data_IF_208798914093
#
_entry.id   IF_208798914093
#
_cell.length_a   1.000
_cell.length_b   1.000
_cell.length_c   1.000
_cell.angle_alpha   90.00
_cell.angle_beta   90.00
_cell.angle_gamma   90.00
#
_symmetry.space_group_name_H-M   'P 1'
#
loop_
_entity.id
_entity.type
_entity.pdbx_description
1 polymer ?
#
# COMPACT_ATOMS: atom_id res chain seq x y z
N UNK A 1 -32.46 32.11 11.21
CA UNK A 1 -32.39 31.31 12.14
C UNK A 1 -31.08 29.94 11.58
N UNK A 2 -29.92 30.18 12.16
CA UNK A 2 -29.08 29.17 11.56
C UNK A 2 -29.25 27.69 11.69
N UNK A 3 -29.61 26.88 11.53
CA UNK A 3 -30.09 25.14 11.70
C UNK A 3 -28.92 24.71 11.63
N UNK A 4 -28.22 24.42 13.29
CA UNK A 4 -27.56 24.31 13.96
C UNK A 4 -27.18 22.65 14.15
N UNK A 5 -28.50 22.01 13.89
CA UNK A 5 -28.30 20.45 13.57
C UNK A 5 -28.04 20.30 12.53
N UNK A 6 -27.81 20.66 11.11
CA UNK A 6 -27.28 20.70 9.67
C UNK A 6 -25.69 20.59 10.37
N UNK A 7 -25.38 21.83 10.86
CA UNK A 7 -23.86 22.61 11.34
C UNK A 7 -23.29 21.07 11.84
N UNK A 8 -23.95 20.82 12.78
CA UNK A 8 -23.42 19.03 14.17
C UNK A 8 -23.34 18.09 12.94
N UNK A 9 -23.85 17.22 12.30
CA UNK A 9 -23.84 16.36 11.06
C UNK A 9 -22.52 17.14 9.94
N UNK A 10 -22.35 17.44 9.79
CA UNK A 10 -21.51 18.20 8.64
C UNK A 10 -20.34 17.68 9.46
N UNK A 11 -20.42 18.84 11.05
CA UNK A 11 -18.58 18.52 11.30
C UNK A 11 -18.25 16.50 11.75
N UNK A 12 -19.83 16.30 12.42
CA UNK A 12 -19.55 15.06 12.25
C UNK A 12 -19.16 13.99 11.32
N UNK A 13 -19.97 14.14 10.30
CA UNK A 13 -19.62 13.33 8.96
C UNK A 13 -17.92 13.76 8.77
N UNK A 14 -17.42 15.09 8.70
CA UNK A 14 -16.33 15.58 8.78
C UNK A 14 -14.88 15.00 9.56
N UNK A 15 -15.27 14.73 10.78
CA UNK A 15 -14.53 14.07 11.63
C UNK A 15 -14.89 12.49 11.23
N UNK A 16 -15.84 12.10 11.27
CA UNK A 16 -15.73 10.31 10.98
C UNK A 16 -14.53 10.34 9.81
N UNK A 17 -14.65 11.17 8.57
CA UNK A 17 -13.53 11.00 7.63
C UNK A 17 -11.96 11.36 7.53
N UNK A 18 -11.77 12.25 8.80
CA UNK A 18 -10.23 12.74 9.19
C UNK A 18 -9.99 11.37 9.90
N UNK A 19 -10.45 10.91 10.73
CA UNK A 19 -10.12 9.57 11.93
C UNK A 19 -9.91 8.35 10.58
N UNK A 20 -10.33 8.41 9.53
CA UNK A 20 -10.31 7.00 8.21
C UNK A 20 -9.31 7.27 7.43
N UNK A 21 -8.86 8.49 7.28
CA UNK A 21 -7.79 9.08 6.73
C UNK A 21 -6.19 8.70 7.44
N UNK A 22 -6.42 8.93 8.91
CA UNK A 22 -5.01 8.67 9.63
C UNK A 22 -4.82 7.23 9.69
N UNK A 23 -5.61 6.13 9.62
CA UNK A 23 -5.54 5.07 10.23
C UNK A 23 -4.84 4.29 8.95
N UNK A 24 -4.00 4.80 8.21
CA UNK A 24 -3.13 3.85 7.36
C UNK A 24 -2.13 2.91 7.84
N UNK A 25 -2.04 1.90 7.88
CA UNK A 25 -0.94 1.26 8.49
C UNK A 25 -0.10 1.12 6.65
N UNK A 26 0.88 1.44 6.86
CA UNK A 26 2.22 0.70 5.96
C UNK A 26 2.82 -0.76 6.09
N UNK A 27 2.22 -1.49 5.26
CA UNK A 27 3.05 -2.88 5.91
C UNK A 27 4.44 -2.35 5.18
N UNK A 28 5.15 -2.96 6.37
CA UNK A 28 7.18 -2.67 5.32
C UNK A 28 6.97 -3.55 4.82
N UNK A 29 7.40 -3.55 3.50
CA UNK A 29 8.52 -4.80 2.49
C UNK A 29 9.44 -4.66 2.71
N UNK A 30 10.17 -4.02 3.40
CA UNK A 30 11.66 -3.65 3.80
C UNK A 30 12.32 -4.83 3.77
N UNK A 31 13.62 -4.84 3.58
CA UNK A 31 14.83 -6.15 4.51
C UNK A 31 15.19 -5.69 5.51
N UNK A 32 14.21 -5.13 5.95
CA UNK A 32 15.11 -4.72 8.00
C UNK A 32 13.49 -4.50 8.46
N UNK A 33 12.09 -4.26 7.77
CA UNK A 33 11.08 -4.33 8.59
C UNK A 33 10.04 -6.08 8.65
N UNK A 34 9.91 -6.06 9.92
CA UNK A 34 9.19 -7.36 10.51
C UNK A 34 7.56 -7.37 10.79
N UNK A 35 6.88 -7.93 9.94
CA UNK A 35 5.10 -8.07 10.52
C UNK A 35 5.35 -8.36 11.92
N UNK A 36 4.59 -8.87 12.90
CA UNK A 36 4.07 -8.87 13.97
C UNK A 36 3.74 -10.37 14.07
N UNK A 37 3.25 -10.72 12.89
CA UNK A 37 2.93 -12.11 12.58
C UNK A 37 4.42 -12.74 12.04
N UNK A 38 5.28 -12.39 11.53
CA UNK A 38 6.73 -12.86 11.50
C UNK A 38 7.38 -13.19 12.90
N UNK A 39 7.19 -11.95 13.41
CA UNK A 39 7.91 -12.14 15.33
C UNK A 39 7.72 -13.69 15.84
N UNK A 40 8.56 -13.98 16.72
CA UNK A 40 8.25 -15.11 17.29
C UNK A 40 8.61 -16.53 16.33
N UNK A 41 8.94 -16.45 14.86
CA UNK A 41 9.23 -17.25 14.09
C UNK A 41 10.44 -17.57 13.65
N UNK A 42 11.38 -19.10 13.85
CA UNK A 42 12.23 -19.46 13.25
C UNK A 42 12.32 -19.10 11.96
N UNK A 43 13.74 -18.59 11.36
CA UNK A 43 13.83 -18.17 10.17
C UNK A 43 14.77 -18.78 9.55
N UNK A 44 15.02 -19.69 8.12
CA UNK A 44 16.01 -20.22 7.91
C UNK A 44 17.20 -19.43 6.96
N UNK A 45 18.26 -19.09 7.35
CA UNK A 45 19.39 -17.97 6.95
C UNK A 45 20.16 -19.14 5.99
N UNK A 46 20.69 -18.42 4.89
CA UNK A 46 21.30 -18.68 4.00
C UNK A 46 22.45 -17.34 3.85
N UNK A 47 23.55 -17.73 3.64
CA UNK A 47 24.64 -16.96 3.22
C UNK A 47 25.09 -16.75 1.88
N UNK A 48 25.78 -15.62 1.30
CA UNK A 48 25.66 -15.50 0.09
C UNK A 48 26.58 -13.85 -0.03
N UNK A 49 26.25 -13.70 -1.69
CA UNK A 49 27.08 -12.24 -2.38
C UNK A 49 26.74 -11.81 -3.00
N UNK A 50 26.23 -10.59 -3.43
CA UNK A 50 25.88 -9.89 -3.92
C UNK A 50 26.10 -9.66 -4.93
N UNK A 51 25.46 -10.72 -6.21
CA UNK A 51 25.53 -10.45 -7.71
C UNK A 51 25.36 -9.72 -8.60
N UNK A 52 24.13 -8.84 -7.77
CA UNK A 52 23.46 -7.74 -8.85
C UNK A 52 22.23 -7.09 -8.30
N UNK A 53 22.36 -5.85 -8.46
CA UNK A 53 20.81 -5.19 -7.64
C UNK A 53 20.40 -4.04 -8.94
N UNK A 54 19.12 -4.46 -8.84
CA UNK A 54 18.39 -3.51 -10.14
C UNK A 54 17.17 -2.87 -9.26
N UNK A 55 17.42 -1.36 -9.32
CA UNK A 55 16.02 -0.84 -8.92
C UNK A 55 14.51 -1.42 -9.52
N UNK A 56 13.32 -1.56 -9.11
CA UNK A 56 12.31 -1.95 -9.47
C UNK A 56 11.13 -0.53 -8.73
N UNK A 57 10.49 -0.76 -9.27
CA UNK A 57 8.85 -0.28 -8.93
C UNK A 57 7.91 -1.51 -8.12
N UNK A 58 7.56 -1.52 -7.23
CA UNK A 58 6.60 -2.10 -6.64
C UNK A 58 5.00 -1.89 -6.68
N UNK A 59 4.34 -2.29 -7.44
CA UNK A 59 2.81 -1.95 -7.77
C UNK A 59 2.21 -1.83 -5.79
N UNK A 60 1.28 -0.56 -6.32
CA UNK A 60 1.17 -0.17 -4.92
C UNK A 60 -0.31 -0.74 -4.95
N UNK A 61 -1.30 -0.94 -3.41
CA UNK A 61 -2.13 -1.60 -3.17
C UNK A 61 -3.58 -0.93 -4.10
N UNK A 62 -3.92 -1.47 -3.65
CA UNK A 62 -5.80 -1.98 -3.80
C UNK A 62 -6.67 -2.82 -2.84
N UNK A 63 -7.17 -1.55 -2.32
CA UNK A 63 -7.94 -1.79 -1.07
C UNK A 63 -9.31 -1.39 -1.14
N UNK A 64 -10.41 -1.81 -0.74
CA UNK A 64 -11.78 -1.56 -0.64
C UNK A 64 -11.61 0.39 0.22
N UNK A 65 -10.68 -0.01 0.51
CA UNK A 65 -10.69 1.46 1.08
C UNK A 65 -10.67 2.43 0.55
N UNK A 66 -9.71 2.95 -0.80
CA UNK A 66 -9.90 3.71 -1.76
C UNK A 66 -10.57 3.77 -2.61
N UNK A 67 -11.79 2.40 -2.87
CA UNK A 67 -12.97 2.27 -3.74
C UNK A 67 -14.18 2.94 -2.94
N UNK A 68 -14.01 2.51 -1.78
CA UNK A 68 -15.26 3.05 -0.62
C UNK A 68 -15.35 4.53 -0.49
N UNK A 69 -13.78 4.98 -0.01
CA UNK A 69 -13.95 6.74 0.18
C UNK A 69 -14.32 7.58 -1.01
N UNK A 70 -13.79 6.94 -2.54
CA UNK A 70 -13.62 7.73 -3.78
C UNK A 70 -15.40 7.18 -4.07
N UNK A 71 -16.16 6.62 -3.80
CA UNK A 71 -17.66 6.05 -3.57
C UNK A 71 -18.53 6.88 -3.35
N UNK A 72 -18.29 7.14 -1.56
CA UNK A 72 -18.94 7.71 -0.94
C UNK A 72 -18.60 9.87 -1.44
N UNK A 73 -17.78 10.08 -2.00
CA UNK A 73 -17.26 11.26 -2.32
C UNK A 73 -17.85 11.45 -3.34
N UNK A 74 -17.68 10.67 -4.57
CA UNK A 74 -18.33 11.07 -5.68
C UNK A 74 -19.95 10.57 -5.74
N UNK A 75 -20.63 9.94 -4.85
CA UNK A 75 -21.91 9.82 -4.72
C UNK A 75 -22.45 11.13 -3.61
N UNK A 76 -21.98 11.34 -3.39
CA UNK A 76 -21.72 12.97 -2.62
C UNK A 76 -22.04 14.25 -3.69
N UNK A 77 -21.16 13.92 -3.91
CA UNK A 77 -20.83 15.16 -5.35
C UNK A 77 -21.82 14.71 -6.44
N UNK A 78 -22.17 13.43 -6.75
CA UNK A 78 -23.37 13.16 -8.05
C UNK A 78 -24.92 13.83 -7.26
N UNK A 79 -25.11 13.56 -5.91
CA UNK A 79 -26.10 13.61 -5.48
C UNK A 79 -26.35 15.41 -5.47
N UNK A 80 -25.55 16.47 -5.70
CA UNK A 80 -25.87 17.77 -6.15
C UNK A 80 -26.40 18.31 -7.21
N UNK A 81 -26.41 17.03 -8.40
CA UNK A 81 -26.65 17.06 -9.54
C UNK A 81 -28.13 16.60 -10.03
N UNK A 82 -29.01 17.85 -10.28
CA UNK A 82 -30.24 17.04 -10.72
C UNK A 82 -31.24 17.49 -9.58
N UNK A 83 -32.61 16.99 -9.77
CA UNK A 83 -33.55 16.77 -9.28
C UNK A 83 -34.62 15.25 -9.11
N UNK A 84 -35.01 14.76 -8.34
CA UNK A 84 -35.93 13.78 -8.75
C UNK A 84 -35.13 12.60 -8.97
N UNK A 85 -35.84 11.89 -9.76
CA UNK A 85 -35.08 10.78 -10.59
C UNK A 85 -33.67 10.59 -10.93
N UNK A 86 -33.55 11.98 -11.80
CA UNK A 86 -32.20 12.38 -12.42
C UNK A 86 -31.15 12.69 -11.23
N UNK A 87 -31.28 13.08 -9.97
CA UNK A 87 -30.54 12.99 -8.73
C UNK A 87 -29.86 11.73 -8.47
N UNK A 88 -31.70 10.54 -8.09
CA UNK A 88 -30.56 9.37 -8.14
C UNK A 88 -29.52 8.44 -9.12
N UNK A 89 -29.63 8.68 -10.56
CA UNK A 89 -28.87 8.66 -11.40
C UNK A 89 -27.59 9.24 -11.18
N UNK A 90 -27.89 10.58 -10.84
CA UNK A 90 -26.22 11.28 -10.98
C UNK A 90 -25.54 10.63 -9.33
N UNK A 91 -26.00 10.64 -8.58
CA UNK A 91 -25.22 10.03 -7.32
C UNK A 91 -24.53 8.52 -7.44
N UNK A 92 -25.71 7.55 -7.90
CA UNK A 92 -24.97 6.34 -8.66
C UNK A 92 -23.93 6.22 -9.64
N UNK A 93 -23.69 7.23 -10.83
CA UNK A 93 -22.65 7.26 -11.73
C UNK A 93 -21.51 7.59 -10.49
N UNK A 94 -21.58 9.24 -9.82
CA UNK A 94 -21.16 9.24 -9.25
C UNK A 94 -20.33 8.40 -8.00
N UNK A 95 -20.91 7.79 -7.62
CA UNK A 95 -20.49 6.92 -6.49
C UNK A 95 -19.37 5.61 -7.49
N UNK A 96 -19.66 5.32 -8.94
CA UNK A 96 -19.10 3.98 -9.62
C UNK A 96 -17.79 4.85 -10.14
N UNK A 97 -17.86 5.93 -10.79
CA UNK A 97 -16.76 6.87 -11.08
C UNK A 97 -15.72 7.10 -10.05
N UNK A 98 -16.37 7.85 -8.45
CA UNK A 98 -15.72 8.21 -7.88
C UNK A 98 -14.80 7.15 -7.19
N UNK A 99 -15.37 5.98 -7.29
CA UNK A 99 -15.08 4.59 -6.46
C UNK A 99 -13.64 3.72 -7.40
N UNK A 100 -13.95 4.07 -8.26
CA UNK A 100 -12.83 3.47 -9.82
C UNK A 100 -11.59 4.78 -9.58
N UNK A 101 -11.92 5.80 -9.64
CA UNK A 101 -11.03 7.00 -9.68
C UNK A 101 -10.19 7.06 -8.26
N UNK A 102 -11.09 6.33 -6.68
CA UNK A 102 -10.47 6.29 -5.50
C UNK A 102 -9.06 5.03 -5.56
N UNK A 103 -9.62 3.91 -6.02
CA UNK A 103 -8.86 3.02 -5.91
C UNK A 103 -7.52 2.82 -6.94
N UNK A 104 -7.79 3.93 -8.39
CA UNK A 104 -6.78 4.29 -8.72
C UNK A 104 -5.36 5.56 -8.17
N UNK A 105 -5.80 5.92 -7.60
CA UNK A 105 -5.52 7.36 -6.38
C UNK A 105 -4.61 6.19 -5.55
N UNK A 106 -5.33 5.53 -4.67
CA UNK A 106 -4.91 4.45 -3.63
C UNK A 106 -3.63 3.80 -4.66
N UNK A 107 -3.88 2.78 -5.30
CA UNK A 107 -2.61 2.72 -6.37
C UNK A 107 -1.67 3.37 -6.51
N UNK A 108 -1.77 4.44 -7.16
CA UNK A 108 -0.79 5.55 -7.56
C UNK A 108 0.10 5.85 -6.55
N UNK A 109 -0.58 6.60 -5.04
CA UNK A 109 0.09 6.74 -3.50
C UNK A 109 0.76 5.74 -3.03
N UNK A 110 0.40 4.36 -2.91
CA UNK A 110 1.34 3.69 -2.46
C UNK A 110 1.93 2.87 -2.95
N UNK A 111 2.55 3.32 -4.67
CA UNK A 111 3.80 2.64 -5.38
C UNK A 111 4.97 3.19 -4.24
N UNK A 112 5.63 1.81 -4.17
CA UNK A 112 7.03 2.07 -3.78
C UNK A 112 8.21 1.64 -4.19
N UNK A 113 9.14 2.73 -4.17
CA UNK A 113 10.45 1.67 -4.90
C UNK A 113 10.89 0.75 -4.31
N UNK A 114 11.57 -0.54 -5.03
CA UNK A 114 12.12 -1.47 -4.21
C UNK A 114 13.31 -1.60 -5.18
N UNK A 115 14.31 -2.95 -4.97
CA UNK A 115 14.96 -3.28 -5.43
C UNK A 115 14.83 -5.21 -5.59
N UNK A 116 15.14 -5.73 -6.70
CA UNK A 116 15.98 -6.59 -6.63
C UNK A 116 16.98 -7.23 -7.17
N UNK A 117 17.69 -7.77 -5.78
CA UNK A 117 18.53 -8.39 -5.78
C UNK A 117 19.00 -9.74 -5.72
N UNK A 118 19.80 -9.96 -6.89
CA UNK A 118 20.45 -11.08 -7.12
C UNK A 118 21.46 -11.93 -6.19
N UNK A 119 21.58 -12.84 -5.90
CA UNK A 119 22.45 -13.23 -4.47
C UNK A 119 23.22 -14.56 -5.03
N UNK A 120 24.33 -15.09 -4.99
CA UNK A 120 24.89 -15.86 -5.39
C UNK A 120 24.92 -16.79 -3.71
N UNK A 121 24.68 -17.69 -3.45
CA UNK A 121 24.43 -18.42 -2.66
C UNK A 121 25.82 -19.67 -2.45
N UNK A 122 26.59 -19.13 -0.90
CA UNK A 122 27.58 -20.46 -0.73
C UNK A 122 27.34 -21.58 -1.44
N UNK A 123 26.22 -22.23 -1.71
CA UNK A 123 26.03 -23.99 -2.29
C UNK A 123 26.19 -23.44 -3.72
N UNK A 124 26.61 -22.23 -4.24
CA UNK A 124 26.55 -21.86 -5.46
C UNK A 124 25.34 -21.80 -6.57
N UNK A 125 24.16 -21.39 -5.92
CA UNK A 125 22.84 -21.37 -6.37
C UNK A 125 22.59 -19.53 -6.61
N UNK A 126 22.09 -19.34 -7.69
CA UNK A 126 21.08 -18.04 -7.50
C UNK A 126 19.92 -18.13 -7.13
N UNK A 127 19.79 -16.74 -6.55
CA UNK A 127 18.22 -16.31 -6.38
C UNK A 127 17.91 -15.19 -6.49
N UNK A 128 16.95 -14.93 -7.00
CA UNK A 128 16.80 -12.87 -6.79
C UNK A 128 15.63 -13.06 -6.10
N UNK A 129 15.68 -11.94 -5.53
CA UNK A 129 14.82 -11.34 -4.30
C UNK A 129 14.29 -10.33 -4.92
N UNK A 130 12.98 -9.80 -4.73
CA UNK A 130 12.35 -9.06 -4.78
C UNK A 130 11.84 -7.75 -3.55
N UNK A 131 12.22 -7.29 -2.84
CA UNK A 131 12.20 -6.10 -1.57
C UNK A 131 11.91 -4.70 -1.98
N UNK A 132 11.05 -3.75 -0.80
CA UNK A 132 11.66 -2.31 -0.70
C UNK A 132 12.69 -1.68 -1.17
N UNK A 133 12.82 -1.26 -1.43
CA UNK A 133 14.42 -0.43 -1.37
C UNK A 133 13.76 0.64 0.33
N UNK A 134 14.83 0.72 1.48
CA UNK A 134 14.87 0.35 2.54
C UNK A 134 15.98 1.38 2.82
N UNK A 135 16.71 1.61 1.53
CA UNK A 135 17.83 2.52 1.59
C UNK A 135 19.26 1.82 2.19
N UNK A 136 19.32 0.60 2.46
CA UNK A 136 20.15 -0.53 2.87
C UNK A 136 21.45 -0.45 2.17
N UNK A 137 21.09 -0.01 0.66
CA UNK A 137 22.14 0.27 -0.73
C UNK A 137 23.21 -0.99 -0.62
N UNK A 138 22.52 -2.21 -0.87
CA UNK A 138 23.30 -2.77 -0.86
C UNK A 138 24.34 -3.48 -2.59
N UNK A 139 25.24 -3.90 -2.69
CA UNK A 139 26.20 -3.56 -3.83
C UNK A 139 26.94 -5.01 -4.32
N UNK A 140 26.88 -5.06 -5.69
CA UNK A 140 27.72 -6.13 -5.81
C UNK A 140 28.83 -6.62 -5.29
N UNK A 141 28.71 -7.71 -4.43
CA UNK A 141 30.30 -8.20 -4.16
C UNK A 141 30.54 -8.36 -2.52
N UNK A 142 28.92 -7.68 -2.39
CA UNK A 142 28.73 -7.50 -0.58
C UNK A 142 28.49 -8.82 -0.14
N UNK A 143 28.54 -9.21 0.89
CA UNK A 143 28.35 -10.46 1.97
C UNK A 143 26.84 -10.62 2.28
N UNK A 144 25.65 -11.02 2.24
CA UNK A 144 24.52 -11.33 2.77
C UNK A 144 24.22 -12.19 3.23
N UNK A 145 23.06 -11.90 3.98
CA UNK A 145 21.75 -13.02 4.72
C UNK A 145 20.74 -12.96 3.93
N UNK A 146 20.16 -14.19 3.28
CA UNK A 146 19.17 -14.31 3.12
C UNK A 146 18.31 -15.20 4.14
N UNK A 147 17.11 -14.46 4.39
CA UNK A 147 16.24 -15.20 5.63
C UNK A 147 14.96 -15.14 4.93
N UNK A 148 14.57 -16.72 4.99
CA UNK A 148 13.42 -17.01 4.78
C UNK A 148 12.58 -17.78 5.57
N UNK A 149 11.18 -16.85 5.42
CA UNK A 149 10.10 -17.24 6.66
C UNK A 149 9.15 -17.99 5.98
N UNK A 150 8.99 -19.19 5.58
CA UNK A 150 7.87 -19.67 5.38
C UNK A 150 7.03 -19.49 3.56
N UNK A 151 7.16 -18.04 3.37
CA UNK A 151 6.56 -17.28 2.71
C UNK A 151 7.08 -16.43 1.78
N UNK A 152 7.85 -15.52 3.27
CA UNK A 152 9.00 -14.54 2.72
C UNK A 152 9.87 -14.41 2.83
N UNK A 153 10.81 -14.08 1.69
CA UNK A 153 12.21 -13.96 1.63
C UNK A 153 12.79 -13.04 1.70
N UNK A 154 14.11 -12.36 2.39
CA UNK A 154 14.37 -11.21 2.38
C UNK A 154 15.85 -11.37 2.65
N UNK A 155 16.53 -10.43 1.73
CA UNK A 155 18.27 -9.74 2.12
C UNK A 155 18.34 -8.97 2.54
N UNK A 156 19.39 -8.89 4.02
CA UNK A 156 20.01 -8.08 4.41
C UNK A 156 21.75 -8.65 4.71
N UNK A 157 21.72 -7.27 5.35
CA UNK A 157 24.25 -7.44 5.91
C UNK A 157 23.33 -8.12 7.03
#
# INVERSE_FOLDING_TARGET
MVNHKGLKLRAAAGAIVAVLVLGGCAQGLGGGTYSRTEARRAMTVQFGTVESVRGVQLEGTKSPVGTVAGAAVGGIAGSTIGGGRGQAVATVIGAVAGGAAGSALEEGMTRTPGVEVTVRLDNGQFLAVVQADEGERLRPGERVRVLRDGGTTRVTR
#
